data_IF_494455057515
#
_entry.id   IF_494455057515
#
_cell.length_a   1.000
_cell.length_b   1.000
_cell.length_c   1.000
_cell.angle_alpha   90.00
_cell.angle_beta   90.00
_cell.angle_gamma   90.00
#
_symmetry.space_group_name_H-M   'P 1'
#
loop_
_entity.id
_entity.type
_entity.pdbx_description
1 polymer ?
#
# COMPACT_ATOMS: atom_id res chain seq x y z
N UNK A 1 12.15 -21.13 -7.12
CA UNK A 1 11.14 -19.78 -6.92
C UNK A 1 11.21 -18.79 -8.16
N UNK A 2 10.03 -18.51 -8.40
CA UNK A 2 9.83 -17.63 -9.59
C UNK A 2 10.06 -16.17 -9.15
N UNK A 3 10.57 -15.42 -9.40
CA UNK A 3 10.76 -13.97 -9.41
C UNK A 3 8.81 -13.09 -8.80
N UNK A 4 9.48 -12.18 -8.09
CA UNK A 4 7.97 -11.33 -8.11
C UNK A 4 7.18 -10.80 -9.32
N UNK A 5 7.75 -10.29 -10.22
CA UNK A 5 7.47 -10.05 -11.59
C UNK A 5 6.89 -11.36 -12.39
N UNK A 6 5.62 -11.00 -12.69
CA UNK A 6 4.65 -10.21 -12.77
C UNK A 6 3.76 -9.80 -11.41
N UNK A 7 3.30 -10.41 -10.61
CA UNK A 7 2.82 -10.45 -9.25
C UNK A 7 3.17 -11.01 -8.31
N UNK A 8 2.79 -10.10 -7.31
CA UNK A 8 4.02 -10.03 -6.03
C UNK A 8 3.51 -11.33 -4.94
N UNK A 9 2.81 -12.18 -5.40
CA UNK A 9 2.08 -13.60 -4.43
C UNK A 9 2.94 -14.26 -5.20
N UNK A 10 3.69 -14.22 -6.78
CA UNK A 10 3.86 -15.61 -7.04
C UNK A 10 4.79 -16.50 -6.48
N UNK A 11 6.12 -15.84 -5.73
CA UNK A 11 7.01 -16.73 -4.57
C UNK A 11 6.47 -17.11 -3.41
N UNK A 12 5.24 -16.51 -3.20
CA UNK A 12 4.88 -17.26 -1.58
C UNK A 12 3.99 -18.15 -2.30
N UNK A 13 3.13 -18.04 -3.57
CA UNK A 13 2.27 -19.48 -3.98
C UNK A 13 3.10 -20.68 -4.64
N UNK A 14 4.43 -20.41 -4.79
CA UNK A 14 4.94 -21.27 -5.08
C UNK A 14 5.73 -22.22 -3.85
N UNK A 15 6.26 -21.32 -2.83
CA UNK A 15 6.56 -22.12 -1.76
C UNK A 15 5.34 -23.02 -0.94
N UNK A 16 4.63 -22.46 -1.37
CA UNK A 16 3.10 -22.97 -0.24
C UNK A 16 2.78 -24.56 -1.74
N UNK A 17 3.19 -24.76 -2.55
CA UNK A 17 2.99 -25.47 -3.72
C UNK A 17 4.16 -27.30 -3.65
N UNK A 18 5.28 -26.08 -3.57
CA UNK A 18 6.65 -26.75 -4.05
C UNK A 18 7.69 -27.26 -2.36
N UNK A 19 7.06 -26.49 -1.20
CA UNK A 19 7.68 -27.13 0.10
C UNK A 19 6.59 -27.88 0.90
N UNK A 20 5.39 -27.33 1.19
CA UNK A 20 4.18 -27.27 2.03
C UNK A 20 2.82 -28.44 1.41
N UNK A 21 2.98 -28.46 -0.07
CA UNK A 21 2.14 -29.39 -0.75
C UNK A 21 1.45 -28.95 -1.25
N UNK A 22 0.55 -27.87 -1.05
CA UNK A 22 -0.66 -26.88 -1.32
C UNK A 22 -1.19 -26.88 -2.45
N UNK A 23 -2.17 -27.21 -2.54
CA UNK A 23 -3.26 -27.18 -3.71
C UNK A 23 -3.62 -26.48 -4.21
N UNK A 24 -3.99 -25.67 -5.00
CA UNK A 24 -5.32 -24.19 -5.37
C UNK A 24 -6.03 -24.70 -6.50
N UNK A 25 -7.04 -24.01 -5.77
CA UNK A 25 -7.94 -23.76 -6.84
C UNK A 25 -8.02 -22.02 -7.32
N UNK A 26 -8.55 -21.99 -8.35
CA UNK A 26 -8.74 -20.18 -9.02
C UNK A 26 -10.07 -19.97 -9.64
N UNK A 27 -10.64 -19.32 -9.17
CA UNK A 27 -11.73 -18.36 -8.82
C UNK A 27 -11.48 -16.53 -10.09
N UNK A 28 -12.14 -16.69 -11.14
CA UNK A 28 -11.98 -15.22 -11.29
C UNK A 28 -12.97 -14.68 -12.11
N UNK A 29 -12.96 -13.45 -11.36
CA UNK A 29 -13.77 -12.18 -11.56
C UNK A 29 -13.87 -11.27 -12.78
N UNK A 30 -14.36 -10.98 -13.76
CA UNK A 30 -14.32 -10.19 -14.66
C UNK A 30 -14.59 -8.86 -14.07
N UNK A 31 -13.50 -8.08 -14.36
CA UNK A 31 -14.12 -6.53 -13.56
C UNK A 31 -14.22 -5.57 -14.77
N UNK A 32 -15.41 -4.56 -15.04
CA UNK A 32 -16.45 -3.66 -15.67
C UNK A 32 -15.28 -2.48 -15.46
N UNK A 33 -14.34 -1.51 -16.12
CA UNK A 33 -13.79 -0.92 -15.56
C UNK A 33 -12.45 -0.77 -15.74
N UNK A 34 -11.48 0.54 -15.22
CA UNK A 34 -9.85 0.97 -15.53
C UNK A 34 -9.50 -0.01 -14.27
N UNK A 35 -7.91 0.14 -14.61
CA UNK A 35 -6.84 -0.06 -13.63
C UNK A 35 -6.99 0.30 -12.33
N UNK A 36 -7.77 1.70 -12.24
CA UNK A 36 -7.69 2.41 -11.64
C UNK A 36 -9.07 1.56 -10.53
N UNK A 37 -9.73 1.91 -10.79
CA UNK A 37 -11.27 1.35 -10.53
C UNK A 37 -11.08 -0.27 -9.99
N UNK A 38 -10.49 -1.22 -10.66
CA UNK A 38 -10.29 -2.46 -10.84
C UNK A 38 -9.35 -2.41 -9.14
N UNK A 39 -8.77 -1.52 -8.85
CA UNK A 39 -7.46 -1.50 -8.21
C UNK A 39 -7.78 -0.95 -6.45
N UNK A 40 -8.84 -0.42 -6.63
CA UNK A 40 -10.18 0.52 -5.80
C UNK A 40 -10.33 -1.16 -4.73
N UNK A 41 -11.41 -1.31 -5.79
CA UNK A 41 -12.13 -2.47 -5.67
C UNK A 41 -11.16 -3.97 -4.66
N UNK A 42 -10.18 -4.41 -5.22
CA UNK A 42 -9.57 -4.99 -4.72
C UNK A 42 -9.20 -4.48 -3.20
N UNK A 43 -8.32 -3.28 -3.42
CA UNK A 43 -8.56 -2.90 -2.19
C UNK A 43 -9.84 -2.97 -0.73
N UNK A 44 -10.60 -2.78 -1.57
CA UNK A 44 -12.00 -2.71 -0.66
C UNK A 44 -12.20 -4.29 -0.44
N UNK A 45 -11.83 -5.20 -1.37
CA UNK A 45 -12.18 -6.62 -1.10
C UNK A 45 -11.45 -7.26 -0.16
N UNK A 46 -9.71 -7.10 -0.17
CA UNK A 46 -9.05 -6.82 0.77
C UNK A 46 -9.22 -7.07 2.10
N UNK A 47 -9.60 -5.07 2.41
CA UNK A 47 -9.92 -4.78 3.52
C UNK A 47 -10.72 -4.90 4.72
N UNK A 48 -11.77 -5.53 3.28
CA UNK A 48 -13.36 -6.15 4.06
C UNK A 48 -12.69 -7.50 4.60
N UNK A 49 -11.91 -8.18 4.01
CA UNK A 49 -11.73 -9.86 3.84
C UNK A 49 -10.71 -9.30 5.60
N UNK A 50 -10.00 -8.30 5.52
CA UNK A 50 -9.13 -8.57 6.78
C UNK A 50 -9.92 -8.36 7.77
N UNK A 51 -10.94 -7.29 7.85
CA UNK A 51 -12.10 -6.79 9.11
C UNK A 51 -12.84 -7.72 9.94
N UNK A 52 -13.14 -8.41 8.44
CA UNK A 52 -14.18 -10.05 9.07
C UNK A 52 -13.54 -10.66 9.53
N UNK A 53 -12.05 -11.27 9.01
CA UNK A 53 -11.28 -12.41 9.75
C UNK A 53 -10.03 -12.28 10.60
N UNK A 54 -9.87 -10.94 10.95
CA UNK A 54 -8.22 -10.26 11.74
C UNK A 54 -7.58 -10.76 11.05
N UNK A 55 -7.21 -10.99 10.18
CA UNK A 55 -5.60 -11.32 9.45
C UNK A 55 -6.04 -11.02 7.99
N UNK A 56 -4.52 -10.66 7.38
CA UNK A 56 -4.43 -10.81 5.77
C UNK A 56 -4.88 -11.91 4.71
N UNK A 57 -5.02 -11.94 3.42
CA UNK A 57 -4.53 -13.26 2.77
C UNK A 57 -3.59 -13.80 2.69
N UNK A 58 -2.89 -14.64 2.51
CA UNK A 58 -1.67 -15.39 3.08
C UNK A 58 -0.62 -15.11 2.11
N UNK A 59 -1.26 -15.10 0.67
CA UNK A 59 0.06 -14.40 -0.15
C UNK A 59 0.27 -13.10 -0.53
N UNK A 60 -0.75 -12.21 0.11
CA UNK A 60 -1.12 -10.47 0.01
C UNK A 60 0.58 -9.43 0.38
N UNK A 61 0.77 -8.69 0.42
CA UNK A 61 1.48 -7.93 1.14
C UNK A 61 2.99 -7.99 0.50
N UNK A 62 3.31 -9.71 -0.08
CA UNK A 62 4.39 -9.74 -0.30
C UNK A 62 5.39 -10.19 0.67
N UNK A 63 4.57 -11.29 1.58
CA UNK A 63 4.62 -11.91 2.54
C UNK A 63 5.04 -13.30 2.29
N UNK A 64 6.03 -13.91 2.92
CA UNK A 64 6.23 -14.96 2.82
C UNK A 64 6.17 -16.63 3.74
N UNK A 65 5.75 -17.63 3.87
CA UNK A 65 6.51 -18.58 4.71
C UNK A 65 7.45 -18.19 5.57
N UNK A 66 7.13 -18.67 6.47
CA UNK A 66 8.27 -18.94 7.40
C UNK A 66 9.73 -19.87 7.01
N UNK A 67 11.24 -19.03 7.04
CA UNK A 67 11.97 -19.67 6.32
C UNK A 67 12.61 -19.65 5.19
N UNK A 68 11.65 -18.42 4.12
CA UNK A 68 11.72 -18.14 3.58
C UNK A 68 12.16 -16.38 2.80
N UNK A 69 13.12 -16.17 2.20
CA UNK A 69 13.18 -15.02 1.17
C UNK A 69 12.44 -14.61 0.12
N UNK A 70 12.13 -14.22 -0.27
CA UNK A 70 11.23 -13.64 -1.90
C UNK A 70 12.78 -12.98 -2.52
N UNK A 71 11.99 -13.46 -4.09
CA UNK A 71 12.46 -12.91 -4.77
C UNK A 71 12.39 -11.74 -4.85
N UNK A 72 13.50 -10.98 -5.95
CA UNK A 72 13.05 -10.01 -6.23
C UNK A 72 12.29 -9.69 -7.60
N UNK A 73 11.86 -8.67 -8.28
CA UNK A 73 11.71 -8.21 -9.38
C UNK A 73 12.49 -8.58 -10.57
N UNK A 74 12.20 -8.81 -11.94
CA UNK A 74 12.99 -8.84 -12.89
C UNK A 74 12.77 -8.32 -14.28
N UNK A 75 13.07 -7.20 -13.13
CA UNK A 75 13.35 -6.05 -14.47
C UNK A 75 14.72 -5.67 -15.11
N UNK A 76 15.15 -4.77 -15.81
CA UNK A 76 16.39 -4.07 -16.45
C UNK A 76 17.04 -3.35 -15.63
N UNK A 77 16.67 -2.31 -14.61
CA UNK A 77 17.29 -1.82 -13.77
C UNK A 77 18.27 -3.05 -12.35
N UNK A 78 16.79 -3.89 -12.01
CA UNK A 78 17.71 -4.60 -11.27
C UNK A 78 19.12 -5.35 -11.57
N UNK A 79 18.29 -6.01 -13.36
CA UNK A 79 19.87 -6.75 -13.58
C UNK A 79 21.00 -5.91 -13.90
N UNK A 80 21.21 -4.27 -14.45
CA UNK A 80 21.97 -3.25 -14.49
C UNK A 80 22.60 -3.30 -13.20
N UNK A 81 21.88 -2.89 -11.88
CA UNK A 81 22.48 -2.85 -10.53
C UNK A 81 22.75 -3.99 -9.70
N UNK A 82 22.62 -5.15 -10.49
CA UNK A 82 23.60 -6.77 -10.25
C UNK A 82 22.35 -7.08 -8.38
N UNK A 83 21.47 -6.59 -8.24
CA UNK A 83 20.29 -6.59 -7.49
C UNK A 83 19.21 -7.52 -7.78
N UNK A 84 19.34 -8.06 -8.48
CA UNK A 84 18.20 -9.43 -9.01
C UNK A 84 18.36 -10.36 -8.37
N UNK A 85 17.89 -11.34 -7.73
CA UNK A 85 18.12 -12.55 -6.74
C UNK A 85 16.99 -13.08 -6.78
N UNK A 86 17.39 -14.61 -6.84
CA UNK A 86 16.48 -15.70 -6.76
C UNK A 86 15.86 -15.71 -4.74
N UNK A 87 14.98 -15.95 -4.78
CA UNK A 87 14.51 -16.16 -3.04
C UNK A 87 15.11 -17.53 -3.02
N UNK A 88 15.41 -17.78 -1.83
CA UNK A 88 15.76 -19.18 -1.00
C UNK A 88 15.72 -19.34 -0.07
N UNK A 89 15.57 -20.14 1.08
CA UNK A 89 15.99 -20.48 2.54
C UNK A 89 16.20 -19.81 3.74
N UNK A 90 15.87 -19.16 4.34
CA UNK A 90 16.79 -18.48 5.42
C UNK A 90 15.73 -18.96 7.05
N UNK A 91 16.62 -20.16 7.67
CA UNK A 91 15.64 -20.83 8.84
C UNK A 91 15.64 -19.30 9.81
N UNK A 92 16.40 -18.42 10.17
CA UNK A 92 16.36 -17.29 10.77
C UNK A 92 15.27 -16.17 10.55
N UNK A 93 14.63 -16.37 9.51
CA UNK A 93 13.72 -15.09 8.53
C UNK A 93 12.13 -16.31 9.22
N UNK A 94 11.41 -15.32 10.11
CA UNK A 94 10.12 -15.78 9.88
C UNK A 94 8.97 -14.57 9.37
N UNK A 95 7.91 -14.99 9.46
CA UNK A 95 6.97 -14.69 8.56
C UNK A 95 6.31 -13.54 9.17
N UNK A 96 6.51 -12.34 8.42
CA UNK A 96 6.02 -10.67 9.50
C UNK A 96 4.61 -11.45 9.78
N UNK A 97 4.20 -10.46 11.19
CA UNK A 97 2.70 -11.03 11.31
C UNK A 97 2.19 -10.06 10.91
N UNK A 98 0.49 -10.15 11.15
CA UNK A 98 -0.61 -9.18 10.56
C UNK A 98 -0.54 -7.93 11.44
N UNK A 99 -0.62 -7.17 10.72
CA UNK A 99 -1.50 -5.83 11.67
C UNK A 99 -2.83 -5.96 11.85
N UNK A 100 -3.37 -5.28 12.68
CA UNK A 100 -4.94 -5.68 12.97
C UNK A 100 -5.79 -4.68 12.05
N UNK A 101 -6.40 -4.70 11.51
CA UNK A 101 -7.39 -4.03 10.63
C UNK A 101 -7.74 -2.46 11.01
N UNK A 102 -7.53 -1.73 10.24
CA UNK A 102 -7.97 -0.43 10.75
C UNK A 102 -8.65 0.10 9.90
N UNK A 103 -9.60 -0.59 9.43
CA UNK A 103 -10.71 -0.15 7.91
C UNK A 103 -11.83 0.38 9.12
N UNK A 104 -12.19 1.72 8.40
CA UNK A 104 -12.89 2.41 9.21
C UNK A 104 -14.25 3.47 8.63
N UNK A 105 -15.03 3.62 8.79
CA UNK A 105 -16.65 3.97 8.20
C UNK A 105 -17.16 4.47 9.32
N UNK A 106 -16.66 5.29 10.50
CA UNK A 106 -17.28 5.78 11.36
C UNK A 106 -16.81 7.46 11.30
N UNK A 107 -15.49 7.31 11.07
CA UNK A 107 -15.04 8.42 11.00
C UNK A 107 -14.68 9.20 9.59
N UNK A 108 -14.74 10.62 9.21
CA UNK A 108 -14.12 10.89 7.83
C UNK A 108 -12.74 11.06 7.60
N UNK A 109 -12.19 10.63 6.59
CA UNK A 109 -10.85 10.46 6.44
C UNK A 109 -10.30 11.49 6.97
N UNK A 110 -10.54 12.70 6.67
CA UNK A 110 -10.55 14.03 7.43
C UNK A 110 -10.00 14.20 8.77
N UNK A 111 -10.38 13.49 9.43
CA UNK A 111 -10.34 13.44 11.11
C UNK A 111 -9.40 13.33 11.79
N UNK A 112 -8.96 13.76 13.03
CA UNK A 112 -8.19 13.35 13.90
C UNK A 112 -8.15 11.79 14.58
N UNK A 113 -9.38 11.25 14.28
CA UNK A 113 -9.76 10.31 15.22
C UNK A 113 -9.64 8.62 13.80
N UNK A 114 -9.57 9.10 12.71
CA UNK A 114 -9.86 8.33 11.46
C UNK A 114 -8.76 6.85 11.48
N UNK A 115 -9.25 5.90 11.74
CA UNK A 115 -8.41 4.61 11.74
C UNK A 115 -8.09 4.23 13.12
N UNK A 116 -8.42 5.07 13.95
CA UNK A 116 -7.85 5.30 15.38
C UNK A 116 -6.44 5.18 15.43
N UNK A 117 -5.83 6.21 14.36
CA UNK A 117 -4.31 6.69 13.59
C UNK A 117 -4.01 7.62 14.71
N UNK A 118 -2.70 7.87 15.18
CA UNK A 118 -2.40 9.03 15.81
C UNK A 118 -2.13 9.97 14.87
N UNK A 119 -2.82 10.46 14.09
CA UNK A 119 -3.09 11.47 12.82
C UNK A 119 -2.42 13.00 13.53
N UNK A 120 -0.91 13.55 12.97
CA UNK A 120 -0.92 14.63 13.30
C UNK A 120 -2.31 15.74 12.30
N UNK A 121 -2.01 17.14 13.26
CA UNK A 121 -2.71 18.19 12.46
C UNK A 121 -2.13 18.38 10.71
N UNK A 122 -3.32 18.76 10.50
CA UNK A 122 -3.02 19.14 8.59
C UNK A 122 -1.98 20.38 8.79
N UNK A 123 -0.73 20.45 7.88
CA UNK A 123 0.16 21.39 7.79
C UNK A 123 0.47 21.61 5.98
N UNK A 124 0.55 22.84 5.81
CA UNK A 124 0.52 23.39 4.48
C UNK A 124 1.61 22.80 3.92
N UNK A 125 1.32 22.43 2.80
CA UNK A 125 2.54 21.98 1.59
C UNK A 125 2.72 20.30 2.23
N UNK A 126 3.76 19.83 1.67
CA UNK A 126 4.12 18.68 1.62
C UNK A 126 5.31 18.67 2.19
N UNK A 127 5.63 18.78 4.06
CA UNK A 127 6.55 18.76 4.62
C UNK A 127 5.81 17.82 6.06
N UNK A 128 6.91 16.75 6.13
CA UNK A 128 6.87 15.96 6.75
C UNK A 128 7.87 15.66 8.12
N UNK A 129 8.36 15.14 9.20
CA UNK A 129 9.45 14.85 9.82
C UNK A 129 9.89 13.32 8.85
N UNK A 130 11.18 13.05 9.37
CA UNK A 130 11.38 11.98 8.18
C UNK A 130 11.19 10.86 9.66
N UNK A 131 9.45 10.20 9.26
CA UNK A 131 9.05 9.31 10.06
C UNK A 131 8.80 7.96 8.94
N UNK A 132 9.12 7.40 9.80
CA UNK A 132 8.02 6.01 9.16
C UNK A 132 6.74 5.83 9.39
N UNK A 133 5.72 5.58 8.37
CA UNK A 133 4.26 5.75 8.96
C UNK A 133 3.68 5.88 7.48
N UNK A 134 2.17 6.26 8.05
CA UNK A 134 1.40 7.00 6.77
C UNK A 134 0.93 8.13 7.05
N UNK A 135 0.23 8.49 5.56
CA UNK A 135 0.44 9.83 5.39
C UNK A 135 -0.90 9.97 4.59
N UNK A 136 -1.65 10.96 4.45
CA UNK A 136 -2.85 11.65 3.72
C UNK A 136 -2.50 13.28 3.25
N UNK A 137 -3.09 13.47 1.98
CA UNK A 137 -2.76 14.43 1.25
C UNK A 137 -4.24 15.20 0.80
N UNK A 138 -4.58 16.29 0.93
CA UNK A 138 -5.68 16.81 0.46
C UNK A 138 -5.21 18.51 -0.42
N UNK A 139 -5.82 18.70 -0.42
CA UNK A 139 -6.57 20.61 -0.90
C UNK A 139 -6.80 21.37 0.14
N UNK A 140 -6.36 22.04 0.36
CA UNK A 140 -6.32 23.33 1.63
C UNK A 140 -7.81 23.28 2.09
N UNK A 141 -8.38 22.67 3.10
CA UNK A 141 -9.79 22.78 3.82
C UNK A 141 -10.48 21.92 2.86
N UNK A 142 -9.92 20.93 2.05
CA UNK A 142 -11.47 20.53 1.33
C UNK A 142 -11.28 18.52 2.07
N UNK A 143 -12.45 18.06 1.67
CA UNK A 143 -12.43 16.87 3.05
C UNK A 143 -12.26 15.72 1.87
N UNK A 144 -12.17 15.52 0.76
CA UNK A 144 -11.63 14.79 0.02
C UNK A 144 -10.31 14.44 -0.35
N UNK A 145 -9.52 13.05 -0.23
CA UNK A 145 -8.06 13.18 0.05
C UNK A 145 -7.63 12.82 -1.51
N UNK A 146 -6.50 14.10 -1.78
CA UNK A 146 -6.03 13.72 -2.70
C UNK A 146 -5.35 12.30 -3.10
N UNK A 147 -4.22 12.29 -2.29
CA UNK A 147 -3.44 10.66 -1.62
C UNK A 147 -3.77 10.62 -0.37
N UNK A 148 -3.32 8.70 -0.36
CA UNK A 148 -2.98 8.31 0.67
C UNK A 148 -1.63 7.21 0.22
N UNK A 149 -0.91 7.16 1.64
CA UNK A 149 0.75 6.66 1.22
C UNK A 149 1.09 6.20 2.27
N UNK A 150 2.15 5.15 2.29
CA UNK A 150 3.09 5.11 2.99
C UNK A 150 4.42 5.17 2.64
N UNK A 151 5.13 5.13 4.02
CA UNK A 151 6.70 4.60 4.09
C UNK A 151 7.55 5.72 5.09
N UNK A 152 8.93 6.04 4.41
CA UNK A 152 9.56 6.77 4.64
C UNK A 152 8.64 8.45 4.61
N UNK A 153 7.86 8.79 5.24
CA UNK A 153 6.85 9.94 5.06
C UNK A 153 7.50 11.15 4.40
N UNK A 154 8.53 11.75 4.69
CA UNK A 154 9.06 12.68 4.51
C UNK A 154 9.71 12.85 3.30
N UNK A 155 10.73 11.58 2.58
CA UNK A 155 11.07 11.06 1.59
C UNK A 155 9.57 11.27 0.55
N UNK A 156 8.80 10.17 0.73
CA UNK A 156 7.53 10.30 -0.02
C UNK A 156 6.99 11.62 -0.53
N UNK A 157 6.19 12.65 0.13
CA UNK A 157 6.15 13.75 0.00
C UNK A 157 7.11 14.85 -0.47
N UNK A 158 8.33 14.61 -0.56
CA UNK A 158 9.32 15.37 -1.22
C UNK A 158 9.01 14.57 -2.32
N UNK A 159 9.45 13.60 -2.73
CA UNK A 159 8.87 12.41 -3.84
C UNK A 159 7.57 13.40 -5.28
N UNK A 160 6.56 13.30 -4.36
CA UNK A 160 4.89 13.90 -4.59
C UNK A 160 5.00 15.51 -5.02
N UNK A 161 5.80 16.35 -4.51
CA UNK A 161 6.43 17.76 -4.48
C UNK A 161 7.04 18.01 -5.96
N UNK A 162 8.39 16.87 -6.00
CA UNK A 162 8.76 16.85 -7.52
C UNK A 162 8.01 16.51 -8.57
N UNK A 163 7.33 15.94 -8.70
CA UNK A 163 6.18 15.49 -9.60
C UNK A 163 5.54 16.38 -9.73
N UNK A 164 4.71 17.03 -8.90
CA UNK A 164 4.24 18.46 -9.48
C UNK A 164 4.83 19.34 -10.71
N UNK A 165 6.40 18.97 -10.74
CA UNK A 165 7.23 19.95 -11.54
C UNK A 165 7.48 18.96 -12.61
N UNK A 166 7.10 18.14 -13.29
CA UNK A 166 7.27 17.38 -14.47
C UNK A 166 6.28 17.48 -15.09
N UNK A 167 6.25 17.85 -16.30
CA UNK A 167 4.87 18.04 -17.36
C UNK A 167 4.44 17.08 -17.68
N UNK A 168 4.53 15.89 -18.18
CA UNK A 168 4.20 14.79 -18.95
C UNK A 168 3.29 13.77 -17.56
N UNK A 169 3.90 13.95 -16.53
CA UNK A 169 3.58 13.50 -15.57
C UNK A 169 1.78 13.10 -14.84
N UNK A 170 1.50 12.12 -14.98
CA UNK A 170 0.40 11.87 -14.91
C UNK A 170 -0.82 12.06 -13.54
N UNK A 171 0.00 12.25 -13.14
CA UNK A 171 -0.29 13.17 -11.43
C UNK A 171 -0.57 14.33 -10.86
N UNK A 172 0.75 14.87 -12.15
CA UNK A 172 1.10 16.28 -11.97
C UNK A 172 -0.17 17.46 -11.13
N UNK A 173 -1.43 17.70 -12.19
CA UNK A 173 -2.24 18.46 -11.77
C UNK A 173 -2.74 18.21 -10.25
N UNK A 174 -2.95 16.96 -9.96
CA UNK A 174 -3.39 16.27 -8.29
C UNK A 174 -2.15 16.76 -7.46
N UNK A 175 -0.91 16.91 -7.89
CA UNK A 175 0.19 17.66 -7.10
C UNK A 175 0.30 18.70 -7.06
N UNK A 176 -0.43 19.99 -7.89
CA UNK A 176 -0.15 20.86 -7.63
C UNK A 176 -1.41 22.09 -7.06
N UNK A 177 -0.75 23.04 -6.72
CA UNK A 177 -1.58 24.36 -5.85
C UNK A 177 -1.58 24.08 -4.82
N UNK A 178 -2.35 24.53 -3.68
CA UNK A 178 -2.28 24.73 -1.84
C UNK A 178 -2.55 23.29 -1.95
N UNK A 179 -2.06 22.62 -1.47
CA UNK A 179 -1.45 21.03 -0.36
C UNK A 179 -1.78 21.19 0.62
N UNK A 180 -2.10 20.67 1.39
CA UNK A 180 -2.40 20.10 3.20
C UNK A 180 -1.83 18.63 2.92
N UNK A 181 -0.96 18.33 4.42
CA UNK A 181 -0.71 16.87 4.62
C UNK A 181 -0.60 16.58 6.04
N UNK A 182 -1.16 15.45 6.56
CA UNK A 182 -1.09 14.82 7.24
C UNK A 182 -0.76 13.34 7.55
N UNK A 183 -0.03 13.29 8.83
CA UNK A 183 0.67 12.12 8.92
C UNK A 183 0.29 11.33 10.42
N UNK A 184 0.11 9.96 9.97
CA UNK A 184 0.40 9.45 11.43
C UNK A 184 1.38 8.44 11.46
N UNK A 185 2.87 8.43 12.71
CA UNK A 185 4.27 7.39 12.69
C UNK A 185 3.39 6.60 13.05
N UNK A 186 3.91 5.46 12.50
CA UNK A 186 3.96 3.89 13.06
C UNK A 186 5.47 3.38 12.73
N UNK A 187 6.44 3.48 13.74
CA UNK A 187 7.71 3.14 13.38
C UNK A 187 8.50 1.70 13.53
N UNK A 188 7.31 1.17 14.20
CA UNK A 188 6.90 -0.60 14.80
C UNK A 188 6.99 -1.16 13.58
N UNK A 189 6.01 -0.50 12.75
CA UNK A 189 5.02 -1.54 11.87
C UNK A 189 6.54 -2.10 10.39
N UNK A 190 6.63 -3.17 10.35
CA UNK A 190 6.87 -4.06 9.22
C UNK A 190 6.84 -3.27 7.86
N UNK A 191 7.18 -3.46 7.07
CA UNK A 191 6.60 -2.82 4.76
C UNK A 191 5.73 -3.39 5.02
N UNK A 192 5.38 -5.31 5.34
CA UNK A 192 3.90 -5.70 5.32
C UNK A 192 2.69 -5.00 5.38
N UNK A 193 3.41 -4.50 7.00
CA UNK A 193 2.15 -4.04 8.10
C UNK A 193 1.65 -2.41 7.45
N UNK A 194 2.99 -2.11 6.84
CA UNK A 194 2.03 -0.65 6.53
C UNK A 194 1.57 -0.48 4.93
N UNK A 195 1.90 -1.72 4.30
CA UNK A 195 1.14 -2.08 3.16
C UNK A 195 -0.19 -2.18 3.81
N UNK A 196 -0.92 -2.89 4.69
CA UNK A 196 -2.11 -3.42 5.18
C UNK A 196 -2.51 -2.29 5.66
N UNK A 197 -1.91 -1.51 5.91
CA UNK A 197 -2.96 0.22 6.75
C UNK A 197 -3.15 0.69 5.53
N UNK A 198 -1.99 0.92 4.84
CA UNK A 198 -2.62 1.67 3.20
C UNK A 198 -3.54 1.29 2.78
N UNK A 199 -3.72 -0.35 2.79
CA UNK A 199 -4.86 -0.74 1.96
C UNK A 199 -6.15 -0.24 2.54
N UNK A 200 -5.72 -0.51 3.99
CA UNK A 200 -7.17 -0.45 4.80
C UNK A 200 -7.83 0.99 4.57
N UNK A 201 -6.95 2.05 5.28
CA UNK A 201 -6.77 3.74 4.46
C UNK A 201 -7.58 3.40 3.20
N UNK A 202 -7.09 3.12 2.39
CA UNK A 202 -7.37 3.32 0.72
C UNK A 202 -9.25 2.75 0.69
N UNK A 203 -9.37 1.54 1.05
CA UNK A 203 -10.94 1.30 1.42
C UNK A 203 -11.58 1.87 2.33
N UNK A 204 -11.52 2.41 3.13
CA UNK A 204 -12.18 3.48 4.64
C UNK A 204 -12.68 4.74 3.49
N UNK A 205 -11.87 5.03 2.97
CA UNK A 205 -11.70 6.57 2.25
C UNK A 205 -13.02 5.91 1.09
N UNK A 206 -12.69 4.87 0.41
CA UNK A 206 -13.31 4.67 -0.93
C UNK A 206 -15.30 4.55 -0.64
N UNK A 207 -15.01 3.81 0.59
CA UNK A 207 -16.41 3.55 0.71
C UNK A 207 -17.61 4.57 2.00
N UNK A 208 -16.58 5.90 1.86
CA UNK A 208 -17.05 6.73 2.58
C UNK A 208 -17.29 7.91 1.28
N UNK A 209 -16.59 8.11 0.71
CA UNK A 209 -16.54 8.90 -0.58
C UNK A 209 -16.80 8.38 -1.57
N UNK A 210 -16.81 7.30 -1.87
CA UNK A 210 -18.01 6.64 -3.00
C UNK A 210 -16.74 6.44 -4.02
N UNK A 211 -15.44 6.63 -3.75
CA UNK A 211 -14.11 6.68 -5.34
C UNK A 211 -12.73 7.03 -4.22
N UNK A 212 -11.84 6.71 -5.52
CA UNK A 212 -10.45 6.63 -5.09
C UNK A 212 -10.13 7.89 -4.75
N UNK A 213 -8.59 8.41 -3.80
CA UNK A 213 -8.20 9.28 -3.60
C UNK A 213 -7.49 9.65 -5.17
N UNK A 214 -7.62 11.25 -5.14
CA UNK A 214 -7.60 11.81 -6.83
C UNK A 214 -6.53 10.89 -7.60
N UNK A 215 -5.10 11.04 -7.00
CA UNK A 215 -3.80 10.97 -7.62
C UNK A 215 -3.53 9.16 -7.53
N UNK A 216 -4.67 8.33 -6.48
CA UNK A 216 -4.37 6.88 -6.06
C UNK A 216 -4.54 5.76 -7.40
N UNK A 217 -3.37 5.31 -7.28
CA UNK A 217 -3.06 4.77 -8.61
C UNK A 217 -2.89 4.82 -10.29
N UNK A 218 -2.47 6.02 -10.12
CA UNK A 218 -2.35 6.67 -11.41
C UNK A 218 -0.61 6.80 -11.84
N UNK A 219 0.05 6.36 -10.75
CA UNK A 219 1.65 6.85 -10.69
C UNK A 219 2.29 4.94 -11.50
#
# INVERSE_FOLDING_TARGET
>A
MPYNDPHTAAPCLWVMRTAEGAEFEVSVAEFAGDVRERKLAECVAVSQHRAKFGRSPTANFGRMPDGWIKSTGNNAALVKSGRRTRGYQDPAVTRSLDHAPVLDLDHAPTSAEWAGLPWSPWHPGLIAKPTLGVYRIRRAGEQHLVYLGQGRIGARLAAHGAKSRLEDHRQRAAFTGDLESSWAPLPTCTAAQLLEVECDLIASHALFAGLAPEAQFLG
#
